data_IF_534844559310
#
_entry.id   IF_534844559310
#
_cell.length_a   1.000
_cell.length_b   1.000
_cell.length_c   1.000
_cell.angle_alpha   90.00
_cell.angle_beta   90.00
_cell.angle_gamma   90.00
#
_symmetry.space_group_name_H-M   'P 1'
#
loop_
_entity.id
_entity.type
_entity.pdbx_description
1 polymer ?
#
# COMPACT_ATOMS: atom_id res chain seq x y z
N UNK A 1 -13.08 15.04 27.41
CA UNK A 1 -12.80 15.95 25.86
C UNK A 1 -10.84 15.76 25.38
N UNK A 2 -9.95 15.93 25.87
CA UNK A 2 -8.55 15.91 26.07
C UNK A 2 -8.05 14.89 24.87
N UNK A 3 -8.38 13.69 25.27
CA UNK A 3 -8.00 12.75 24.22
C UNK A 3 -8.28 13.05 22.78
N UNK A 4 -9.43 12.93 23.07
CA UNK A 4 -9.97 13.17 21.20
C UNK A 4 -9.11 14.45 20.58
N UNK A 5 -8.93 15.54 21.41
CA UNK A 5 -8.30 16.71 21.28
C UNK A 5 -6.78 16.71 20.57
N UNK A 6 -6.14 15.84 21.58
CA UNK A 6 -4.97 14.49 20.85
C UNK A 6 -4.85 14.30 19.96
N UNK A 7 -5.94 13.13 19.77
CA UNK A 7 -5.81 12.45 18.98
C UNK A 7 -5.75 13.12 17.62
N UNK A 8 -6.74 13.75 17.61
CA UNK A 8 -6.89 15.00 16.19
C UNK A 8 -5.85 15.73 15.86
N UNK A 9 -5.02 16.25 17.07
CA UNK A 9 -3.65 16.89 16.29
C UNK A 9 -2.78 15.86 15.72
N UNK A 10 -2.66 14.76 16.52
CA UNK A 10 -1.44 13.89 16.39
C UNK A 10 -2.04 12.88 14.54
N UNK A 11 -3.76 12.93 14.57
CA UNK A 11 -3.60 12.71 13.06
C UNK A 11 -3.58 13.47 12.26
N UNK A 12 -3.61 14.66 12.44
CA UNK A 12 -3.65 15.50 11.66
C UNK A 12 -2.29 15.86 10.71
N UNK A 13 -1.38 15.66 11.83
CA UNK A 13 0.20 15.56 11.50
C UNK A 13 0.58 14.51 10.37
N UNK A 14 0.25 13.38 11.24
CA UNK A 14 0.53 12.05 10.09
C UNK A 14 -0.07 11.73 9.12
N UNK A 15 -1.60 12.90 8.79
CA UNK A 15 -1.95 13.28 7.43
C UNK A 15 -1.22 14.01 6.77
N UNK A 16 -0.69 15.04 7.06
CA UNK A 16 0.13 16.20 6.36
C UNK A 16 1.39 15.66 5.87
N UNK A 17 1.63 14.87 6.83
CA UNK A 17 2.99 13.78 6.51
C UNK A 17 3.39 13.05 5.54
N UNK A 18 1.86 12.38 5.28
CA UNK A 18 1.68 11.31 4.40
C UNK A 18 2.08 10.05 4.66
N UNK A 19 2.97 9.88 5.75
CA UNK A 19 3.88 8.92 6.07
C UNK A 19 3.29 7.20 5.85
N UNK A 20 1.86 6.97 6.47
CA UNK A 20 0.96 5.93 5.94
C UNK A 20 0.24 5.85 4.95
N UNK A 21 0.13 6.82 4.34
CA UNK A 21 -0.26 6.82 2.42
C UNK A 21 0.78 6.48 1.75
N UNK A 22 1.84 7.51 1.90
CA UNK A 22 2.88 6.56 1.07
C UNK A 22 3.53 5.23 1.13
N UNK A 23 3.29 4.70 2.37
CA UNK A 23 3.59 3.14 3.09
C UNK A 23 2.32 2.63 1.82
N UNK A 24 1.45 2.76 1.76
CA UNK A 24 0.07 2.01 1.39
C UNK A 24 0.13 2.51 -0.08
N UNK A 25 0.55 3.89 -0.73
CA UNK A 25 1.04 3.32 -2.21
C UNK A 25 2.00 2.92 -2.88
N UNK A 26 3.23 2.74 -2.02
CA UNK A 26 4.31 1.64 -2.65
C UNK A 26 4.02 0.21 -2.21
N UNK A 27 3.05 -0.38 -1.51
CA UNK A 27 2.81 -1.58 -0.92
C UNK A 27 1.99 -2.12 -2.69
N UNK A 28 0.73 -1.21 -2.88
CA UNK A 28 -0.02 -1.55 -3.82
C UNK A 28 0.40 -0.58 -5.48
N UNK A 29 1.56 -0.64 -5.76
CA UNK A 29 2.29 0.15 -6.75
C UNK A 29 1.93 -0.83 -7.67
N UNK A 30 2.27 -2.18 -7.73
CA UNK A 30 1.65 -3.22 -8.57
C UNK A 30 0.71 -2.97 -9.41
N UNK A 31 -1.21 -2.61 -8.72
CA UNK A 31 -2.08 -2.40 -9.23
C UNK A 31 -2.24 -1.53 -10.27
N UNK A 32 -1.46 -0.07 -9.85
CA UNK A 32 -1.20 1.02 -11.26
C UNK A 32 -0.42 0.84 -12.08
N UNK A 33 0.20 0.04 -12.38
CA UNK A 33 0.67 -0.81 -13.56
C UNK A 33 0.54 -1.78 -14.67
N UNK A 34 0.99 -1.69 -15.52
CA UNK A 34 0.84 -2.88 -16.27
C UNK A 34 -0.45 -3.43 -16.34
N UNK A 35 -0.45 -5.31 -15.98
CA UNK A 35 -1.96 -6.18 -15.75
C UNK A 35 -2.23 -6.12 -14.46
N UNK A 36 -1.82 -5.02 -13.26
CA UNK A 36 -2.47 -5.05 -12.11
C UNK A 36 -3.59 -3.58 -12.41
N UNK A 37 -3.39 -2.75 -13.24
CA UNK A 37 -4.40 -1.62 -14.11
C UNK A 37 -5.17 -2.18 -14.38
N UNK A 38 -5.00 -3.61 -15.16
CA UNK A 38 -6.31 -3.94 -16.75
C UNK A 38 -7.09 -4.87 -15.39
N UNK A 39 -6.22 -5.68 -14.42
CA UNK A 39 -7.31 -6.02 -13.46
C UNK A 39 -8.18 -5.17 -12.53
N UNK A 40 -7.66 -3.92 -12.35
CA UNK A 40 -8.61 -2.73 -11.24
C UNK A 40 -9.24 -2.18 -12.24
N UNK A 41 -9.34 -2.37 -13.92
CA UNK A 41 -10.69 -1.93 -14.81
C UNK A 41 -11.28 -3.56 -14.92
N UNK A 42 -11.65 -4.22 -14.43
CA UNK A 42 -12.02 -5.43 -14.74
C UNK A 42 -12.09 -6.29 -16.05
N UNK A 43 -11.29 -5.74 -16.69
CA UNK A 43 -10.83 -6.56 -18.03
C UNK A 43 -10.60 -7.84 -17.95
N UNK A 44 -10.77 -8.84 -18.65
CA UNK A 44 -10.87 -10.57 -18.87
C UNK A 44 -9.03 -10.60 -19.29
N UNK A 45 -8.49 -10.59 -18.17
CA UNK A 45 -7.14 -10.69 -18.26
C UNK A 45 -6.63 -12.29 -18.09
N UNK A 46 -8.14 -12.99 -17.54
CA UNK A 46 -7.80 -14.68 -17.18
C UNK A 46 -6.49 -15.42 -18.56
N UNK A 47 -6.67 -15.32 -19.67
CA UNK A 47 -5.86 -16.29 -20.52
C UNK A 47 -4.76 -15.51 -20.66
N UNK A 48 -4.43 -13.93 -20.96
CA UNK A 48 -3.16 -13.63 -20.70
C UNK A 48 -2.38 -14.15 -19.50
N UNK A 49 -3.31 -13.89 -18.08
CA UNK A 49 -2.41 -13.75 -17.24
C UNK A 49 -1.84 -15.09 -17.02
N UNK A 50 -1.90 -15.87 -17.22
CA UNK A 50 -1.59 -17.51 -16.96
C UNK A 50 -0.32 -17.57 -18.26
N UNK A 51 -0.45 -17.26 -19.19
CA UNK A 51 0.28 -17.94 -20.51
C UNK A 51 1.22 -16.54 -21.08
N UNK A 52 1.00 -15.57 -20.68
CA UNK A 52 2.14 -14.36 -20.82
C UNK A 52 3.14 -13.31 -19.44
N UNK A 53 2.43 -13.59 -18.56
CA UNK A 53 2.62 -12.67 -17.26
C UNK A 53 3.53 -13.85 -16.40
N UNK A 54 2.60 -15.17 -16.05
CA UNK A 54 2.76 -15.90 -15.00
C UNK A 54 4.08 -16.82 -15.34
N UNK A 55 4.07 -17.33 -16.60
CA UNK A 55 5.56 -17.81 -17.44
C UNK A 55 6.97 -17.23 -17.83
N UNK A 56 6.50 -15.88 -17.86
CA UNK A 56 7.88 -15.22 -18.06
C UNK A 56 8.22 -14.28 -16.93
N UNK A 57 7.18 -13.96 -16.14
CA UNK A 57 8.13 -13.01 -14.85
C UNK A 57 8.47 -14.25 -13.74
N UNK A 58 7.51 -15.11 -13.28
CA UNK A 58 7.80 -16.27 -12.63
C UNK A 58 7.25 -15.83 -11.20
N UNK A 59 8.05 -16.16 -10.44
CA UNK A 59 7.45 -15.83 -8.55
C UNK A 59 7.70 -14.33 -8.43
N UNK A 60 6.57 -14.04 -7.57
CA UNK A 60 5.99 -12.67 -7.27
C UNK A 60 7.51 -12.12 -6.13
N UNK A 61 8.16 -11.25 -6.48
CA UNK A 61 8.82 -10.41 -5.08
C UNK A 61 7.99 -10.24 -3.94
N UNK A 62 7.98 -11.39 -2.85
CA UNK A 62 8.02 -10.31 -1.49
C UNK A 62 8.50 -9.36 -1.03
N UNK A 63 7.24 -8.39 -0.52
CA UNK A 63 8.01 -7.40 0.41
C UNK A 63 7.52 -7.20 1.33
N UNK A 64 8.37 -6.73 2.37
CA UNK A 64 7.90 -6.65 3.79
C UNK A 64 6.63 -6.02 4.17
N UNK A 65 5.85 -6.18 4.94
CA UNK A 65 4.71 -5.41 5.28
C UNK A 65 5.06 -4.51 6.21
N UNK A 66 6.85 -4.53 7.04
CA UNK A 66 6.84 -3.46 7.81
C UNK A 66 6.00 -3.04 9.16
N UNK A 67 5.43 -4.22 9.50
CA UNK A 67 4.52 -3.92 10.54
C UNK A 67 5.20 -2.99 11.61
N UNK A 68 5.77 -3.56 12.35
CA UNK A 68 7.25 -3.24 13.78
C UNK A 68 7.71 -1.57 13.21
N UNK A 69 7.74 -1.28 12.20
CA UNK A 69 8.36 -0.12 11.58
C UNK A 69 7.15 0.87 11.86
N UNK A 70 5.91 0.42 11.47
CA UNK A 70 5.05 1.59 11.19
C UNK A 70 4.06 1.62 12.74
N UNK A 71 4.32 0.90 13.44
CA UNK A 71 3.90 0.80 14.86
C UNK A 71 4.79 1.82 15.82
N UNK A 72 5.96 1.61 15.32
CA UNK A 72 7.56 2.50 16.36
C UNK A 72 7.07 3.62 15.44
N UNK A 73 6.06 4.17 14.20
CA UNK A 73 6.11 5.52 13.78
C UNK A 73 4.97 5.83 14.18
N UNK A 74 4.03 5.36 13.97
CA UNK A 74 2.33 5.83 15.20
C UNK A 74 3.07 6.06 16.51
N UNK A 75 4.24 5.28 17.46
CA UNK A 75 4.27 5.91 18.60
C UNK A 75 5.18 7.23 18.90
N UNK A 76 5.75 7.50 17.74
CA UNK A 76 6.53 8.93 17.71
C UNK A 76 5.54 10.43 17.55
N UNK A 77 4.07 9.96 16.88
CA UNK A 77 3.45 10.84 16.71
C UNK A 77 2.30 11.01 18.14
N UNK A 78 2.47 9.85 18.99
CA UNK A 78 1.32 9.87 20.10
C UNK A 78 1.86 10.85 21.14
#
# INVERSE_FOLDING_TARGET
MDAFARGLRNAARMQQEAVLSKAKADRYKSYKSGIGAKLKLGQPVWKSLRCEYIMKTGEPEQTSGKQEHYEGMFNFYI
#
